data_IF_277572304678
#
_entry.id   IF_277572304678
#
_cell.length_a   1.000
_cell.length_b   1.000
_cell.length_c   1.000
_cell.angle_alpha   90.00
_cell.angle_beta   90.00
_cell.angle_gamma   90.00
#
_symmetry.space_group_name_H-M   'P 1'
#
loop_
_entity.id
_entity.type
_entity.pdbx_description
1 polymer ?
#
# COMPACT_ATOMS: atom_id res chain seq x y z
N UNK A 1 -0.85 -11.00 13.20
CA UNK A 1 -1.48 -10.07 11.62
C UNK A 1 -0.15 -10.15 10.81
N UNK A 2 -0.60 -10.72 9.57
CA UNK A 2 0.46 -10.69 8.50
C UNK A 2 0.37 -9.36 7.55
N UNK A 3 0.79 -8.40 7.46
CA UNK A 3 0.77 -7.36 6.71
C UNK A 3 2.16 -7.34 5.16
N UNK A 4 1.34 -7.69 4.26
CA UNK A 4 2.87 -7.61 3.00
C UNK A 4 2.44 -5.46 2.16
N UNK A 5 3.43 -5.74 2.12
CA UNK A 5 3.08 -4.10 1.12
C UNK A 5 3.87 -4.19 -0.25
N UNK A 6 3.25 -4.41 -1.30
CA UNK A 6 3.75 -4.54 -2.51
C UNK A 6 3.87 -3.46 -3.81
N UNK A 7 4.81 -3.36 -4.08
CA UNK A 7 5.08 -1.87 -3.90
C UNK A 7 5.91 -1.91 -5.36
N UNK A 8 6.18 -0.79 -6.27
CA UNK A 8 6.74 -0.67 -7.40
C UNK A 8 8.05 0.24 -7.87
N UNK A 9 8.94 -0.39 -7.83
CA UNK A 9 10.68 0.41 -7.96
C UNK A 9 10.98 0.39 -6.69
N UNK A 10 12.49 0.90 -6.81
CA UNK A 10 12.95 1.02 -5.43
C UNK A 10 12.94 2.41 -5.14
N UNK A 11 13.22 2.84 -3.54
CA UNK A 11 13.11 4.27 -2.93
C UNK A 11 14.45 4.66 -3.08
N UNK A 12 15.15 5.46 -3.76
CA UNK A 12 16.00 6.25 -4.15
C UNK A 12 16.74 6.99 -2.93
N UNK A 13 15.86 7.66 -2.44
CA UNK A 13 16.23 8.82 -1.64
C UNK A 13 16.41 8.17 0.04
N UNK A 14 17.96 8.56 0.36
CA UNK A 14 18.30 8.01 1.51
C UNK A 14 17.12 8.15 2.47
N UNK A 15 16.50 9.59 2.68
CA UNK A 15 15.66 10.04 3.91
C UNK A 15 14.38 9.08 3.56
N UNK A 16 13.61 8.95 2.99
CA UNK A 16 12.89 7.99 2.13
C UNK A 16 12.79 6.73 3.17
N UNK A 17 13.88 6.01 2.89
CA UNK A 17 14.79 4.63 2.90
C UNK A 17 14.46 4.33 4.90
N UNK A 18 15.19 5.49 5.19
CA UNK A 18 15.82 6.11 6.55
C UNK A 18 14.24 5.91 7.18
N UNK A 19 12.75 6.53 6.87
CA UNK A 19 11.63 6.85 7.50
C UNK A 19 10.49 5.10 7.44
N UNK A 20 11.21 4.34 6.17
CA UNK A 20 10.42 3.04 5.75
C UNK A 20 11.50 2.40 7.07
N UNK A 21 12.41 2.60 7.29
CA UNK A 21 13.48 1.47 8.09
C UNK A 21 12.42 2.02 9.93
N UNK A 22 12.07 2.90 9.53
CA UNK A 22 11.90 3.52 11.03
C UNK A 22 10.46 3.05 11.38
N UNK A 23 9.27 3.07 10.24
CA UNK A 23 7.95 2.74 10.67
C UNK A 23 7.99 1.23 10.71
N UNK A 24 8.58 0.84 9.70
CA UNK A 24 8.69 -1.15 9.82
C UNK A 24 9.16 -1.68 11.03
N UNK A 25 10.35 -0.69 11.59
CA UNK A 25 11.21 -1.14 13.03
C UNK A 25 10.01 -1.14 14.10
N UNK A 26 9.21 0.10 13.89
CA UNK A 26 7.98 0.41 14.92
C UNK A 26 7.13 -0.82 15.17
N UNK A 27 6.48 -0.78 13.50
CA UNK A 27 5.38 -1.94 13.11
C UNK A 27 5.77 -3.50 13.88
N UNK A 28 6.85 -3.78 13.57
CA UNK A 28 7.53 -5.18 13.99
C UNK A 28 6.80 -5.42 15.62
N UNK A 29 6.44 -4.29 16.59
CA UNK A 29 5.94 -5.29 17.94
C UNK A 29 4.38 -5.80 17.27
N UNK A 30 3.98 -5.21 16.42
CA UNK A 30 2.44 -5.28 16.52
C UNK A 30 2.24 -6.20 15.29
N UNK A 31 2.85 -6.73 14.13
CA UNK A 31 2.61 -7.35 13.28
C UNK A 31 3.62 -7.58 12.70
N UNK A 32 3.40 -8.80 11.69
CA UNK A 32 4.42 -9.19 10.65
C UNK A 32 4.18 -8.42 9.60
N UNK A 33 5.27 -7.38 8.91
CA UNK A 33 5.55 -7.13 8.01
C UNK A 33 6.46 -7.46 6.99
N UNK A 34 5.98 -7.43 5.99
CA UNK A 34 7.02 -7.68 4.44
C UNK A 34 6.98 -6.58 3.51
N UNK A 35 7.81 -6.13 3.15
CA UNK A 35 7.70 -5.32 1.92
C UNK A 35 8.45 -6.07 0.80
N UNK A 36 7.25 -5.77 -0.48
CA UNK A 36 7.76 -6.38 -1.64
C UNK A 36 7.75 -5.52 -2.78
N UNK A 37 9.02 -5.33 -3.42
CA UNK A 37 8.96 -4.18 -4.34
C UNK A 37 9.59 -4.95 -5.80
N UNK A 38 8.31 -4.47 -7.18
CA UNK A 38 8.92 -5.38 -8.15
C UNK A 38 9.45 -4.57 -9.10
N UNK A 39 9.93 -4.77 -9.87
CA UNK A 39 10.49 -3.67 -10.89
C UNK A 39 10.13 -2.67 -11.30
N UNK A 40 10.05 -1.51 -12.02
CA UNK A 40 9.37 -0.45 -12.14
C UNK A 40 9.57 -0.82 -14.18
N UNK A 41 8.65 -0.32 -15.13
CA UNK A 41 8.50 0.03 -16.20
C UNK A 41 9.36 1.53 -16.34
N UNK A 42 10.16 1.85 -17.38
CA UNK A 42 10.36 3.30 -17.76
C UNK A 42 9.43 4.04 -18.53
N UNK A 43 9.08 4.83 -17.92
CA UNK A 43 8.01 5.95 -18.62
C UNK A 43 8.59 6.86 -19.10
N UNK A 44 8.38 7.29 -20.65
CA UNK A 44 9.14 7.84 -21.47
C UNK A 44 7.75 9.47 -21.36
N UNK A 45 8.77 10.92 -21.13
CA UNK A 45 8.19 11.77 -21.35
C UNK A 45 6.85 11.68 -22.81
N UNK A 46 5.98 12.25 -22.58
CA UNK A 46 4.55 12.40 -23.49
C UNK A 46 4.56 11.03 -24.07
N UNK A 47 3.93 9.56 -22.95
CA UNK A 47 3.81 8.58 -23.91
C UNK A 47 2.48 8.31 -24.19
N UNK A 48 2.47 7.84 -25.57
CA UNK A 48 0.75 7.39 -25.68
C UNK A 48 0.28 6.76 -24.94
N UNK A 49 -1.11 7.15 -24.96
CA UNK A 49 -2.04 6.12 -23.76
C UNK A 49 -2.06 4.63 -23.75
N UNK A 50 -1.82 4.23 -25.49
CA UNK A 50 -1.15 2.57 -25.69
C UNK A 50 -0.04 2.05 -24.81
N UNK A 51 0.98 3.13 -24.73
CA UNK A 51 1.87 2.88 -23.89
C UNK A 51 1.79 2.87 -22.45
N UNK A 52 1.54 4.06 -22.08
CA UNK A 52 1.04 3.77 -20.32
C UNK A 52 0.16 2.50 -20.22
N UNK A 53 -0.47 2.02 -20.57
CA UNK A 53 -1.10 1.13 -20.36
C UNK A 53 -0.70 -0.47 -20.44
N UNK A 54 0.00 -0.13 -21.73
CA UNK A 54 1.61 -1.34 -21.28
C UNK A 54 2.33 -1.32 -20.33
N UNK A 55 2.50 -0.45 -20.02
CA UNK A 55 3.60 0.03 -18.95
C UNK A 55 2.71 -0.54 -17.60
N UNK A 56 1.40 -0.21 -17.36
CA UNK A 56 0.65 -0.43 -16.34
C UNK A 56 0.55 -2.26 -16.26
N UNK A 57 -0.06 -2.61 -17.13
CA UNK A 57 0.17 -4.17 -17.75
C UNK A 57 1.58 -4.65 -17.40
N UNK A 58 2.60 -4.70 -17.36
CA UNK A 58 3.92 -5.02 -17.03
C UNK A 58 4.19 -4.99 -15.82
N UNK A 59 3.90 -3.49 -15.03
CA UNK A 59 3.75 -3.95 -13.77
C UNK A 59 3.26 -4.65 -12.91
N UNK A 60 1.85 -4.34 -13.65
CA UNK A 60 0.52 -5.19 -12.86
C UNK A 60 0.62 -7.24 -12.90
N UNK A 61 0.97 -7.28 -14.11
CA UNK A 61 1.64 -8.45 -14.19
C UNK A 61 2.46 -9.56 -12.90
N UNK A 62 3.74 -8.20 -12.60
CA UNK A 62 4.66 -8.39 -11.58
C UNK A 62 3.83 -8.44 -9.89
N UNK A 63 3.03 -7.67 -10.09
CA UNK A 63 2.15 -7.41 -8.55
C UNK A 63 1.53 -8.53 -8.81
N UNK A 64 0.89 -9.13 -9.69
CA UNK A 64 -0.12 -10.45 -9.47
C UNK A 64 0.99 -11.42 -8.96
N UNK A 65 2.20 -11.68 -9.38
CA UNK A 65 2.54 -12.77 -8.97
C UNK A 65 2.58 -12.51 -6.98
N UNK A 66 2.23 -11.63 -6.45
CA UNK A 66 2.71 -11.80 -5.44
C UNK A 66 1.00 -11.52 -4.49
N UNK A 67 0.05 -11.46 -4.78
CA UNK A 67 -1.07 -11.68 -4.65
C UNK A 67 -1.60 -13.04 -4.13
N UNK A 68 -1.92 -13.11 -2.80
CA UNK A 68 -2.80 -14.73 -2.10
C UNK A 68 -3.88 -14.55 -2.32
N UNK A 69 -4.66 -15.59 -2.88
CA UNK A 69 -6.15 -15.90 -2.57
C UNK A 69 -6.50 -15.92 -1.14
N UNK A 70 -5.22 -15.86 -0.50
CA UNK A 70 -5.81 -15.61 1.66
C UNK A 70 -5.76 -14.79 2.34
N UNK A 71 -6.05 -13.48 1.35
CA UNK A 71 -5.32 -12.46 2.05
C UNK A 71 -6.56 -11.55 1.14
N UNK A 72 -6.88 -10.34 1.90
CA UNK A 72 -7.51 -9.39 1.96
C UNK A 72 -6.52 -8.16 1.41
N UNK A 73 -7.30 -8.00 0.24
CA UNK A 73 -6.26 -7.16 -0.53
C UNK A 73 -6.71 -5.82 -1.09
N UNK A 74 -5.90 -4.74 -0.59
CA UNK A 74 -6.07 -3.00 -0.03
C UNK A 74 -5.41 -2.43 -1.76
N UNK A 75 -6.06 -2.06 -2.64
CA UNK A 75 -5.11 -1.14 -3.52
C UNK A 75 -5.46 0.50 -3.05
N UNK A 76 -4.27 0.71 -3.42
CA UNK A 76 -4.38 2.25 -3.13
C UNK A 76 -4.72 3.17 -4.29
N UNK A 77 -4.95 3.94 -4.49
CA UNK A 77 -6.28 4.27 -5.78
C UNK A 77 -7.19 5.44 -5.55
N UNK A 78 -6.79 6.64 -6.16
CA UNK A 78 -7.24 7.96 -5.80
C UNK A 78 -8.39 8.03 -5.94
N UNK A 79 -9.31 7.11 -6.78
CA UNK A 79 -11.14 6.57 -6.68
C UNK A 79 -11.46 6.00 -5.85
N UNK A 80 -10.71 5.40 -4.90
CA UNK A 80 -11.13 4.46 -4.04
C UNK A 80 -11.61 5.16 -2.89
N UNK A 81 -12.33 4.87 -1.63
CA UNK A 81 -12.65 5.26 -0.80
C UNK A 81 -11.48 5.97 0.29
N UNK A 82 -12.26 7.17 0.64
CA UNK A 82 -11.44 7.97 2.13
C UNK A 82 -11.69 7.50 3.12
N UNK A 83 -11.07 7.02 3.68
CA UNK A 83 -11.07 6.69 5.47
C UNK A 83 -10.87 7.90 6.15
N UNK A 84 -11.21 8.35 7.79
CA UNK A 84 -9.87 8.93 8.51
C UNK A 84 -9.05 8.04 9.44
N UNK A 85 -8.39 8.56 10.16
CA UNK A 85 -7.38 7.04 11.12
C UNK A 85 -8.00 6.11 11.84
N UNK A 86 -8.98 6.39 12.46
CA UNK A 86 -9.72 5.88 13.07
C UNK A 86 -10.73 4.55 12.82
N UNK A 87 -11.31 5.57 11.39
CA UNK A 87 -12.03 4.15 10.65
C UNK A 87 -10.86 3.41 9.81
N UNK A 88 -9.68 3.46 9.79
CA UNK A 88 -8.93 2.35 9.09
C UNK A 88 -8.44 1.67 10.34
N UNK A 89 -7.99 2.24 11.65
CA UNK A 89 -7.86 1.51 12.45
C UNK A 89 -9.07 0.10 13.22
N UNK A 90 -10.66 0.89 13.05
CA UNK A 90 -11.41 -0.03 13.01
C UNK A 90 -11.23 -1.35 11.95
N UNK A 91 -10.78 -0.65 10.86
CA UNK A 91 -11.25 -1.68 9.97
C UNK A 91 -10.05 -3.18 9.77
N UNK A 92 -8.82 -2.38 10.66
CA UNK A 92 -7.64 -3.47 10.96
C UNK A 92 -8.07 -4.63 12.22
N UNK A 93 -8.91 -3.64 12.96
CA UNK A 93 -9.44 -4.73 14.11
C UNK A 93 -10.58 -5.51 13.65
N UNK A 94 -11.10 -5.08 13.14
CA UNK A 94 -12.58 -6.06 12.92
C UNK A 94 -11.55 -7.44 11.51
N UNK A 95 -10.88 -7.28 10.74
CA UNK A 95 -10.08 -7.75 10.07
C UNK A 95 -9.56 -9.06 10.64
N UNK A 96 -8.87 -8.67 12.24
CA UNK A 96 -9.06 -9.77 13.05
C UNK A 96 -9.76 -10.70 14.11
N UNK A 97 -10.84 -10.14 14.26
CA UNK A 97 -11.94 -10.85 14.38
C UNK A 97 -12.94 -11.57 13.60
N UNK A 98 -12.45 -11.03 12.38
CA UNK A 98 -13.44 -12.05 11.70
C UNK A 98 -12.58 -12.86 10.95
N UNK A 99 -11.37 -13.28 11.25
CA UNK A 99 -10.26 -14.21 11.18
C UNK A 99 -9.40 -14.02 9.54
N UNK A 100 -9.27 -12.56 9.35
CA UNK A 100 -8.47 -12.46 8.55
C UNK A 100 -7.14 -12.00 9.27
N UNK A 101 -6.07 -13.18 8.45
CA UNK A 101 -4.59 -12.82 9.39
C UNK A 101 -3.49 -12.50 8.07
N UNK A 102 -3.73 -12.11 6.74
CA UNK A 102 -3.11 -11.74 6.01
C UNK A 102 -3.69 -10.68 5.34
N UNK A 103 -3.21 -9.64 5.19
CA UNK A 103 -3.84 -8.26 4.79
C UNK A 103 -2.34 -7.54 3.69
N UNK A 104 -2.50 -7.69 2.38
CA UNK A 104 -2.05 -6.91 0.92
C UNK A 104 -2.41 -5.68 0.82
N UNK A 105 -1.50 -4.33 0.62
CA UNK A 105 -1.49 -3.32 0.59
C UNK A 105 -0.97 -2.89 -0.56
N UNK A 106 -1.23 -2.89 -1.74
CA UNK A 106 -0.35 -2.18 -3.27
C UNK A 106 -0.46 -0.99 -3.64
N UNK A 107 0.26 -0.59 -3.36
CA UNK A 107 1.17 0.85 -4.18
C UNK A 107 1.31 0.85 -5.74
N UNK A 108 1.05 1.26 -6.21
CA UNK A 108 1.29 0.99 -8.07
C UNK A 108 2.74 2.21 -8.35
N UNK A 109 3.19 2.58 -9.23
CA UNK A 109 4.52 3.21 -9.98
C UNK A 109 3.46 4.73 -10.25
N UNK A 110 4.35 5.83 -10.97
CA UNK A 110 4.14 6.77 -11.27
C UNK A 110 3.04 7.09 -12.18
N UNK A 111 2.59 5.90 -12.89
CA UNK A 111 0.83 5.94 -13.75
C UNK A 111 0.02 5.39 -12.81
N UNK A 112 0.23 4.74 -11.48
CA UNK A 112 -1.00 4.20 -10.95
C UNK A 112 -0.96 3.06 -11.15
N UNK A 113 -1.87 1.98 -10.96
CA UNK A 113 -2.43 0.69 -10.87
C UNK A 113 -2.74 0.27 -12.13
N UNK A 114 -2.45 -0.85 -12.74
CA UNK A 114 -3.69 -1.67 -13.83
C UNK A 114 -4.74 -1.98 -13.34
N UNK A 115 -5.91 -1.61 -14.30
CA UNK A 115 -7.52 -1.97 -14.09
C UNK A 115 -7.54 -3.30 -13.53
N UNK A 116 -6.68 -4.10 -13.97
CA UNK A 116 -6.89 -5.88 -13.39
C UNK A 116 -6.27 -5.78 -12.35
N UNK A 117 -5.35 -5.40 -11.33
CA UNK A 117 -5.17 -4.90 -10.22
C UNK A 117 -5.96 -4.22 -9.33
N UNK A 118 -7.13 -3.42 -9.74
CA UNK A 118 -7.78 -2.71 -9.09
C UNK A 118 -9.45 -3.42 -9.00
N UNK A 119 -9.61 -4.44 -9.93
CA UNK A 119 -10.54 -5.06 -10.12
C UNK A 119 -10.28 -6.03 -9.20
N UNK A 120 -9.02 -7.01 -8.94
CA UNK A 120 -8.56 -7.97 -7.92
C UNK A 120 -8.40 -7.71 -6.82
N UNK A 121 -8.61 -6.26 -6.23
CA UNK A 121 -8.33 -5.68 -5.22
C UNK A 121 -10.06 -6.55 -4.14
N UNK A 122 -9.62 -6.35 -2.89
CA UNK A 122 -11.02 -6.69 -2.11
C UNK A 122 -11.58 -4.96 -1.77
N UNK A 123 -10.47 -4.15 -1.45
CA UNK A 123 -11.10 -2.89 -1.26
C UNK A 123 -10.10 -1.44 -2.31
N UNK A 124 -10.71 -0.75 -2.39
CA UNK A 124 -9.62 0.53 -3.01
C UNK A 124 -9.60 1.66 -2.13
N UNK A 125 -8.54 2.11 -1.49
CA UNK A 125 -8.32 3.00 -0.64
C UNK A 125 -7.81 4.27 -0.74
N UNK A 126 -8.52 5.30 -1.17
CA UNK A 126 -7.46 6.40 -1.35
C UNK A 126 -7.24 7.29 0.21
N UNK A 127 -5.90 7.91 0.01
CA UNK A 127 -5.78 8.72 1.07
C UNK A 127 -6.44 10.35 0.73
N UNK A 128 -6.47 10.52 -0.63
CA UNK A 128 -6.72 12.38 -0.78
C UNK A 128 -7.09 12.05 -2.64
N UNK A 129 -7.46 13.11 -2.70
CA UNK A 129 -8.12 13.34 -4.12
C UNK A 129 -6.33 13.78 -4.88
N UNK A 130 -5.52 14.28 -4.15
CA UNK A 130 -3.94 14.85 -4.26
C UNK A 130 -3.39 13.45 -4.97
N UNK A 131 -2.56 13.80 -5.89
CA UNK A 131 -1.92 13.04 -6.27
C UNK A 131 -0.18 13.39 -5.30
N UNK A 132 0.00 11.52 -4.21
CA UNK A 132 1.52 11.74 -3.83
C UNK A 132 2.50 10.74 -4.60
N UNK A 133 3.71 11.39 -4.70
CA UNK A 133 4.96 10.53 -4.87
C UNK A 133 4.59 9.09 -4.57
N UNK A 134 4.52 8.24 -5.05
CA UNK A 134 4.09 7.40 -4.65
C UNK A 134 5.29 6.11 -3.82
N UNK A 135 6.65 6.90 -3.70
CA UNK A 135 7.72 6.62 -3.04
C UNK A 135 7.26 7.16 -1.41
N UNK A 136 6.98 8.08 -1.27
CA UNK A 136 6.75 9.07 -0.26
C UNK A 136 5.19 8.64 0.24
N UNK A 137 4.39 7.82 -0.76
CA UNK A 137 3.52 7.17 0.10
C UNK A 137 3.32 6.07 0.62
N UNK A 138 4.23 5.55 0.65
CA UNK A 138 4.69 3.76 1.20
C UNK A 138 5.23 4.27 2.63
N UNK A 139 5.96 5.81 2.90
CA UNK A 139 6.19 6.26 4.64
C UNK A 139 4.81 6.24 4.81
N UNK A 140 3.93 7.40 4.61
CA UNK A 140 2.53 7.67 4.65
C UNK A 140 1.64 6.59 5.21
N UNK A 141 1.50 5.17 4.27
CA UNK A 141 0.61 4.28 4.67
C UNK A 141 1.13 3.54 5.98
N UNK A 142 2.66 2.89 6.24
CA UNK A 142 3.08 2.82 6.80
C UNK A 142 3.08 3.67 8.39
N UNK A 143 2.72 4.78 8.39
CA UNK A 143 2.94 5.73 9.45
C UNK A 143 1.07 5.50 9.68
N UNK A 144 0.39 5.59 9.02
CA UNK A 144 -1.02 5.07 9.30
C UNK A 144 -1.23 3.79 9.91
N UNK A 145 -0.49 2.65 9.26
CA UNK A 145 -0.29 1.27 10.02
C UNK A 145 -0.57 1.08 11.08
N UNK A 146 0.88 1.88 11.33
CA UNK A 146 1.05 2.27 13.00
C UNK A 146 0.09 2.97 13.93
N UNK A 147 -0.57 4.57 13.32
CA UNK A 147 -1.01 4.89 14.19
C UNK A 147 -2.08 3.97 14.31
N UNK A 148 -3.27 3.07 13.51
CA UNK A 148 -3.88 2.26 13.66
C UNK A 148 -3.79 1.26 14.55
N UNK A 149 -2.88 1.16 14.93
CA UNK A 149 -2.24 -0.45 15.95
C UNK A 149 -1.91 0.08 17.52
N UNK A 150 -1.83 2.00 17.14
CA UNK A 150 -1.93 2.37 18.13
C UNK A 150 -3.04 2.93 19.02
N UNK A 151 -3.97 3.35 17.96
CA UNK A 151 -5.71 3.14 18.39
C UNK A 151 -6.25 2.10 18.88
N UNK A 152 -5.81 1.25 18.43
CA UNK A 152 -6.50 0.03 18.80
C UNK A 152 -5.90 -0.28 20.34
N UNK A 153 -4.58 -0.23 20.23
CA UNK A 153 -3.90 -0.77 21.56
C UNK A 153 -4.39 0.02 22.66
N UNK A 154 -4.77 1.35 22.26
CA UNK A 154 -5.19 2.33 23.86
C UNK A 154 -4.45 3.18 24.16
N UNK A 155 -2.74 2.73 22.99
CA UNK A 155 -1.91 3.92 23.11
C UNK A 155 -1.65 5.14 23.10
N UNK A 156 -1.17 5.86 23.68
CA UNK A 156 -0.92 7.32 23.42
C UNK A 156 -0.15 7.24 21.81
N UNK A 157 -0.52 8.08 20.74
CA UNK A 157 -0.11 8.53 20.00
C UNK A 157 -0.81 9.36 18.86
N UNK A 158 -1.97 9.01 18.63
CA UNK A 158 -3.38 9.49 17.83
C UNK A 158 -3.51 10.86 18.60
N UNK A 159 -3.83 11.95 18.08
CA UNK A 159 -4.42 13.12 18.70
C UNK A 159 -5.75 13.03 17.98
#
# INVERSE_FOLDING_TARGET
>A
MKITLITVGKVKEKYLRDAIAEYSKRLGRYCKLDIVEVADEKTPEHASDGLERQIKAKEGERIAKHIRDDAFVIALAIEGKQLTSEQLAAKINDFGLHGTSHIQLIIGGSLGLDPAILKRADYLLSFSKMTFPHQLMRVILLEQIYRAYKINAGEPYHK
#
